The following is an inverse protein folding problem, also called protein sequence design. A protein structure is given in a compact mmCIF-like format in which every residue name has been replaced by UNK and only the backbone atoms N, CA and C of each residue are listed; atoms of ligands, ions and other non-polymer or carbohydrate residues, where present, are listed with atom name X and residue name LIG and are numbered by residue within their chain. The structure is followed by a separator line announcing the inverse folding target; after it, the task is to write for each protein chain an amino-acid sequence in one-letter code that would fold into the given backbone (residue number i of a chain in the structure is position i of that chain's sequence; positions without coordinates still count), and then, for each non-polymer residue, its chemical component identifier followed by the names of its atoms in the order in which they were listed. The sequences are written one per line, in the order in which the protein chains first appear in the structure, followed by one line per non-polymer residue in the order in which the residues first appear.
data_IF_117604574688
#
_entry.id   IF_117604574688
#
_cell.length_a   1.000
_cell.length_b   1.000
_cell.length_c   1.000
_cell.angle_alpha   90.00
_cell.angle_beta   90.00
_cell.angle_gamma   90.00
#
_symmetry.space_group_name_H-M   'P 1'
#
loop_
_entity.id
_entity.type
_entity.pdbx_description
1 polymer ?
#
# COMPACT_ATOMS: atom_id res chain seq x y z
N UNK A 1 1.58 7.48 -91.11
CA UNK A 1 0.92 5.84 -90.55
C UNK A 1 0.40 6.09 -89.44
N UNK A 2 -1.25 6.11 -89.03
CA UNK A 2 -1.59 6.65 -87.53
C UNK A 2 -1.46 5.22 -86.65
N UNK A 3 -1.75 5.53 -85.74
CA UNK A 3 -2.33 4.85 -84.20
C UNK A 3 -2.59 5.82 -83.39
N UNK A 4 -3.94 5.43 -83.15
CA UNK A 4 -4.60 6.30 -81.69
C UNK A 4 -4.95 5.26 -80.48
N UNK A 5 -3.99 5.69 -79.84
CA UNK A 5 -4.74 4.59 -78.32
C UNK A 5 -3.98 5.94 -77.67
N UNK A 6 -4.49 5.85 -76.29
CA UNK A 6 -5.62 5.72 -75.46
C UNK A 6 -6.21 6.51 -74.13
N UNK A 7 -7.18 7.69 -74.16
CA UNK A 7 -7.28 8.25 -73.41
C UNK A 7 -7.77 7.01 -71.63
N UNK A 8 -7.23 7.06 -71.01
CA UNK A 8 -8.00 6.47 -69.71
C UNK A 8 -8.23 7.38 -68.78
N UNK A 9 -9.46 8.06 -68.92
CA UNK A 9 -10.25 8.38 -67.64
C UNK A 9 -10.00 7.88 -66.29
N UNK A 10 -9.28 8.79 -64.82
CA UNK A 10 -8.91 8.30 -63.32
C UNK A 10 -9.33 9.23 -62.44
N UNK A 11 -9.90 10.41 -62.31
CA UNK A 11 -10.50 10.95 -61.52
C UNK A 11 -10.70 10.24 -60.12
N UNK A 12 -9.79 10.00 -59.25
CA UNK A 12 -9.42 9.63 -58.31
C UNK A 12 -9.83 10.71 -56.98
N UNK A 13 -11.64 10.49 -56.82
CA UNK A 13 -11.83 11.03 -55.28
C UNK A 13 -11.48 10.87 -54.19
N UNK A 14 -10.24 11.18 -53.39
CA UNK A 14 -10.14 11.10 -52.14
C UNK A 14 -10.32 11.56 -51.22
N UNK A 15 -11.60 10.81 -50.28
CA UNK A 15 -12.74 11.89 -49.86
C UNK A 15 -11.70 11.95 -48.00
N UNK A 16 -10.65 12.73 -48.03
CA UNK A 16 -9.85 12.40 -46.74
C UNK A 16 -11.02 13.31 -45.61
N UNK A 17 -11.60 12.07 -45.33
CA UNK A 17 -12.09 12.55 -43.77
C UNK A 17 -11.16 12.27 -43.26
N UNK A 18 -10.52 13.35 -42.12
CA UNK A 18 -9.61 13.50 -41.46
C UNK A 18 -10.65 13.58 -40.11
N UNK A 19 -11.39 12.49 -39.60
CA UNK A 19 -12.06 12.75 -38.23
C UNK A 19 -10.97 13.16 -37.29
N UNK A 20 -10.65 14.24 -36.70
CA UNK A 20 -10.35 14.59 -35.11
C UNK A 20 -11.02 13.59 -34.07
N UNK A 21 -11.12 12.79 -33.90
CA UNK A 21 -11.05 12.12 -32.78
C UNK A 21 -10.72 12.73 -31.30
N UNK A 22 -11.14 13.45 -31.01
CA UNK A 22 -10.24 14.38 -29.60
C UNK A 22 -11.10 13.07 -28.38
N UNK A 23 -10.74 12.49 -28.35
CA UNK A 23 -11.07 11.90 -26.98
C UNK A 23 -10.34 12.34 -25.81
N UNK A 24 -10.96 13.69 -25.21
CA UNK A 24 -10.61 13.82 -23.98
C UNK A 24 -10.61 13.28 -22.92
N UNK A 25 -9.63 12.78 -22.78
CA UNK A 25 -9.71 11.28 -21.75
C UNK A 25 -9.91 12.52 -20.37
N UNK A 26 -10.76 12.06 -19.82
CA UNK A 26 -11.29 12.91 -18.86
C UNK A 26 -10.43 12.34 -17.14
N UNK A 27 -9.09 12.40 -17.33
CA UNK A 27 -8.48 11.91 -16.12
C UNK A 27 -9.20 12.82 -15.21
N UNK A 28 -10.05 11.91 -13.96
CA UNK A 28 -10.36 11.63 -12.88
C UNK A 28 -9.52 12.59 -11.70
N UNK A 29 -8.89 13.49 -11.67
CA UNK A 29 -8.02 13.60 -11.08
C UNK A 29 -8.55 13.34 -9.09
N UNK A 30 -7.78 12.70 -8.30
CA UNK A 30 -8.39 12.51 -7.24
C UNK A 30 -7.87 13.67 -6.39
N UNK A 31 -8.99 13.97 -5.72
CA UNK A 31 -9.26 15.05 -4.74
C UNK A 31 -8.30 14.66 -3.39
N UNK A 32 -7.76 13.51 -3.15
CA UNK A 32 -6.74 13.57 -2.66
C UNK A 32 -5.87 13.01 -3.37
N UNK A 33 -4.53 12.59 -3.53
CA UNK A 33 -3.61 11.75 -3.94
C UNK A 33 -3.33 10.33 -2.64
N UNK A 34 -2.94 9.23 -3.24
CA UNK A 34 -2.70 8.31 -2.35
C UNK A 34 -1.35 8.82 -1.35
N UNK A 35 -1.53 8.60 -0.24
CA UNK A 35 -0.12 8.51 0.42
C UNK A 35 0.56 7.29 1.47
N UNK A 36 1.62 8.08 2.11
CA UNK A 36 1.57 6.84 3.36
C UNK A 36 2.23 8.08 4.58
N UNK A 37 1.54 7.79 6.00
CA UNK A 37 1.56 7.99 7.10
C UNK A 37 2.37 6.86 7.80
N UNK A 38 3.84 7.43 7.54
CA UNK A 38 4.82 6.25 8.58
C UNK A 38 4.79 6.67 10.09
N UNK A 39 5.57 5.53 10.53
CA UNK A 39 6.00 5.37 12.34
C UNK A 39 4.90 6.10 12.83
N UNK A 40 3.66 5.24 12.64
CA UNK A 40 2.20 6.14 13.41
C UNK A 40 2.60 5.06 14.83
N UNK A 41 3.55 5.68 16.42
CA UNK A 41 3.87 5.05 17.39
C UNK A 41 2.32 4.97 17.84
N UNK A 42 2.01 3.70 18.68
CA UNK A 42 1.13 3.02 19.45
C UNK A 42 1.64 2.48 20.39
N UNK A 43 2.73 3.06 21.10
CA UNK A 43 2.86 2.15 22.55
C UNK A 43 2.03 3.37 23.55
N UNK A 44 0.87 2.22 23.91
CA UNK A 44 0.15 2.80 25.27
C UNK A 44 0.51 2.42 26.44
N UNK A 45 1.62 1.44 26.47
CA UNK A 45 1.87 0.87 27.74
C UNK A 45 3.57 2.16 28.24
N UNK A 46 3.11 2.78 29.78
CA UNK A 46 4.31 3.27 30.17
C UNK A 46 5.26 2.15 30.97
N UNK A 47 4.73 0.94 30.65
CA UNK A 47 6.14 0.20 30.71
C UNK A 47 7.26 0.17 29.99
N UNK A 48 7.22 0.04 28.85
CA UNK A 48 7.86 0.47 27.45
C UNK A 48 8.27 1.59 27.20
N UNK A 49 9.73 1.80 26.92
CA UNK A 49 10.71 3.13 26.73
C UNK A 49 9.83 3.63 25.16
N UNK A 50 9.29 4.89 25.21
CA UNK A 50 8.33 5.31 24.47
C UNK A 50 9.13 5.39 23.21
N UNK A 51 9.91 4.79 22.64
CA UNK A 51 10.72 5.30 21.43
C UNK A 51 11.00 3.61 20.72
N UNK A 52 10.30 2.81 21.12
CA UNK A 52 10.26 1.62 20.25
C UNK A 52 9.58 1.50 19.25
N UNK A 53 10.22 1.45 18.27
CA UNK A 53 10.13 1.05 16.63
C UNK A 53 9.51 0.13 16.55
N UNK A 54 9.49 -0.97 17.39
CA UNK A 54 8.60 -2.44 17.52
C UNK A 54 6.94 -1.48 17.71
N UNK A 55 6.93 -0.98 18.22
CA UNK A 55 5.25 -0.71 18.53
C UNK A 55 4.57 0.52 17.53
N UNK A 56 5.30 0.58 16.69
CA UNK A 56 4.77 1.45 15.00
C UNK A 56 4.13 0.89 13.99
N UNK A 57 3.37 1.78 13.17
CA UNK A 57 2.91 1.16 12.24
C UNK A 57 3.26 2.31 10.58
N UNK A 58 2.58 1.73 9.88
CA UNK A 58 2.37 2.60 8.25
C UNK A 58 1.32 2.61 7.99
N UNK A 59 0.44 3.54 7.63
CA UNK A 59 -0.52 3.74 7.24
C UNK A 59 -0.62 4.15 5.30
N UNK A 60 -0.90 3.32 4.50
CA UNK A 60 -1.27 3.59 3.19
C UNK A 60 -2.46 3.94 2.82
N UNK A 61 -2.59 5.14 2.51
CA UNK A 61 -4.03 5.60 2.20
C UNK A 61 -4.15 5.41 0.58
N UNK A 62 -5.60 5.04 0.12
CA UNK A 62 -5.60 4.98 -1.29
C UNK A 62 -5.50 6.59 -2.19
N UNK A 63 -5.50 6.72 -2.59
CA UNK A 63 -6.40 7.63 -3.43
C UNK A 63 -7.53 7.42 -3.61
N UNK A 64 -8.35 9.05 -3.52
CA UNK A 64 -9.82 9.94 -3.27
C UNK A 64 -10.55 10.37 -4.36
N UNK A 65 -11.13 9.71 -4.98
CA UNK A 65 -11.50 9.92 -6.19
C UNK A 65 -12.52 11.74 -5.39
N UNK A 66 -12.73 12.61 -6.30
CA UNK A 66 -14.04 13.11 -6.78
C UNK A 66 -14.72 13.07 -6.18
N UNK A 67 -15.64 13.68 -4.99
CA UNK A 67 -17.17 13.29 -5.00
C UNK A 67 -17.57 11.66 -3.75
N UNK A 68 -16.02 11.37 -3.84
CA UNK A 68 -16.36 10.04 -3.08
C UNK A 68 -16.60 9.87 -1.37
N UNK A 69 -16.51 11.29 -0.92
CA UNK A 69 -17.16 11.76 0.30
C UNK A 69 -16.15 11.22 1.47
N UNK A 70 -17.24 11.47 3.21
CA UNK A 70 -16.70 10.89 3.99
C UNK A 70 -16.64 9.45 4.27
N UNK A 71 -16.44 8.62 3.27
CA UNK A 71 -17.48 6.94 4.09
C UNK A 71 -16.45 6.38 4.82
N UNK A 72 -16.39 6.01 5.42
CA UNK A 72 -15.83 4.77 6.32
C UNK A 72 -15.20 3.98 5.14
N UNK A 73 -13.33 3.85 4.75
CA UNK A 73 -13.29 2.73 4.11
C UNK A 73 -12.33 1.52 4.80
N UNK A 74 -12.89 0.26 4.40
CA UNK A 74 -12.16 -1.01 5.55
C UNK A 74 -10.83 -0.74 5.56
N UNK A 75 -10.27 -1.23 6.29
CA UNK A 75 -8.51 -1.14 6.74
C UNK A 75 -8.73 -2.72 6.75
N UNK A 76 -7.29 -2.73 6.11
CA UNK A 76 -6.24 -4.40 5.86
C UNK A 76 -5.48 -4.23 6.97
N UNK A 77 -4.79 -4.64 8.20
CA UNK A 77 -3.96 -4.87 8.49
C UNK A 77 -3.18 -6.34 8.70
N UNK A 78 -1.94 -5.39 7.94
CA UNK A 78 -0.77 -6.78 7.90
C UNK A 78 0.16 -6.82 9.24
N UNK A 79 0.36 -7.76 9.67
CA UNK A 79 1.44 -8.15 10.66
C UNK A 79 2.34 -9.06 10.24
N UNK A 80 3.56 -8.99 10.56
CA UNK A 80 5.02 -9.45 9.17
C UNK A 80 5.15 -10.83 10.70
N UNK A 81 5.24 -11.83 9.20
CA UNK A 81 6.17 -13.01 9.80
C UNK A 81 7.27 -13.05 10.49
N UNK A 82 8.27 -14.60 10.87
CA UNK A 82 9.45 -14.07 11.00
C UNK A 82 9.40 -15.06 12.49
N UNK A 83 8.48 -15.91 13.16
CA UNK A 83 7.99 -16.46 13.92
C UNK A 83 8.44 -15.84 15.49
N UNK A 84 7.77 -14.31 15.45
CA UNK A 84 8.46 -13.86 16.71
C UNK A 84 9.63 -13.31 17.27
N UNK A 85 10.30 -13.57 16.24
CA UNK A 85 11.76 -13.83 16.71
C UNK A 85 12.77 -12.46 15.76
N UNK A 86 11.98 -12.24 14.06
CA UNK A 86 12.79 -11.33 13.27
C UNK A 86 11.72 -11.11 12.27
N UNK A 87 11.75 -9.49 11.51
CA UNK A 87 11.23 -9.22 10.54
C UNK A 87 10.84 -7.95 10.79
N UNK A 88 9.82 -7.28 10.38
CA UNK A 88 9.43 -5.20 10.49
C UNK A 88 8.53 -5.67 9.55
N UNK A 89 7.70 -4.05 9.07
CA UNK A 89 6.41 -3.59 8.78
C UNK A 89 6.97 -2.59 7.71
N UNK A 90 8.29 -3.30 6.63
CA UNK A 90 8.67 -2.99 5.28
C UNK A 90 8.59 -4.58 4.55
N UNK A 91 8.56 -5.66 5.17
CA UNK A 91 8.37 -6.78 4.43
C UNK A 91 7.36 -7.14 3.08
N UNK A 92 8.11 -6.87 2.11
CA UNK A 92 7.86 -6.96 0.60
C UNK A 92 6.27 -6.38 0.75
N UNK A 93 6.18 -4.99 0.66
CA UNK A 93 5.21 -3.80 0.55
C UNK A 93 4.60 -3.16 -0.37
N UNK A 94 5.39 -3.38 -1.55
CA UNK A 94 4.62 -3.07 -3.08
C UNK A 94 3.49 -3.72 -3.29
N UNK A 95 3.93 -5.16 -3.18
CA UNK A 95 2.78 -5.66 -3.97
C UNK A 95 1.23 -5.74 -2.99
N UNK A 96 1.63 -5.15 -1.98
CA UNK A 96 0.12 -5.48 -0.40
C UNK A 96 -0.23 -4.05 -0.93
N UNK A 97 0.22 -3.25 -1.21
CA UNK A 97 -0.04 -1.48 -0.91
C UNK A 97 -0.45 -1.41 -2.45
N UNK A 98 -0.22 -1.82 -3.61
CA UNK A 98 -0.62 -1.87 -4.96
C UNK A 98 -1.89 -2.57 -4.72
N UNK A 99 -2.19 -3.76 -4.42
CA UNK A 99 -3.44 -4.95 -4.24
C UNK A 99 -4.43 -3.81 -3.18
N UNK A 100 -4.11 -3.64 -2.16
CA UNK A 100 -5.11 -3.02 -1.12
C UNK A 100 -5.41 -1.65 -1.63
N UNK A 101 -4.47 -0.30 -1.99
CA UNK A 101 -4.75 1.10 -2.04
C UNK A 101 -5.55 0.69 -3.73
N UNK A 102 -5.25 -0.25 -4.45
CA UNK A 102 -6.09 -0.20 -5.37
C UNK A 102 -7.14 -0.73 -5.88
N UNK A 103 -7.69 -1.17 -4.65
CA UNK A 103 -9.48 -1.67 -4.23
C UNK A 103 -9.93 -0.62 -3.47
N UNK A 104 -9.11 0.60 -2.95
CA UNK A 104 -9.89 2.25 -2.52
C UNK A 104 -9.63 1.57 -0.96
N UNK A 105 -9.07 0.33 -0.24
CA UNK A 105 -8.90 0.01 1.47
C UNK A 105 -7.60 1.27 1.65
N UNK A 106 -7.70 0.79 3.05
CA UNK A 106 -6.49 1.48 3.91
C UNK A 106 -5.73 0.66 4.04
N UNK A 107 -4.73 0.21 3.95
CA UNK A 107 -3.54 -0.49 4.14
C UNK A 107 -2.47 -0.26 5.30
N UNK A 108 -2.42 -1.29 6.49
CA UNK A 108 -1.99 -0.79 7.51
C UNK A 108 -0.87 -1.43 7.53
N UNK A 109 0.42 -1.59 7.75
CA UNK A 109 1.51 -2.32 8.37
C UNK A 109 1.90 -2.29 9.24
N UNK A 110 2.32 -3.43 10.60
CA UNK A 110 2.37 -2.95 11.93
C UNK A 110 4.05 -3.85 12.38
N UNK A 111 4.52 -3.37 12.79
CA UNK A 111 5.96 -3.68 13.40
C UNK A 111 5.22 -4.70 14.85
N UNK A 112 5.56 -4.93 15.83
CA UNK A 112 5.53 -5.64 17.17
C UNK A 112 6.72 -5.75 17.67
N UNK A 113 6.32 -6.24 19.23
CA UNK A 113 7.80 -6.59 19.77
C UNK A 113 8.05 -7.98 19.48
N UNK A 114 9.35 -8.01 19.31
CA UNK A 114 10.37 -9.50 18.89
C UNK A 114 10.44 -10.03 20.39
N UNK A 115 10.59 -11.61 20.19
CA UNK A 115 11.19 -11.95 21.08
C UNK A 115 12.55 -12.16 21.62
N UNK A 116 13.12 -12.21 22.60
CA UNK A 116 14.48 -12.02 22.73
C UNK A 116 15.35 -13.13 21.81
N UNK A 117 16.50 -12.56 21.32
CA UNK A 117 17.61 -13.24 21.22
C UNK A 117 18.17 -13.85 22.33
N UNK A 118 18.03 -15.36 22.65
CA UNK A 118 18.47 -16.02 24.02
C UNK A 118 19.92 -17.26 23.52
N UNK A 119 20.30 -16.96 22.17
CA UNK A 119 21.38 -17.77 21.48
C UNK A 119 22.48 -17.19 22.21
N UNK A 120 23.22 -16.31 22.75
CA UNK A 120 24.21 -15.39 23.71
C UNK A 120 24.23 -16.18 25.45
N UNK A 121 23.24 -16.76 25.42
CA UNK A 121 23.30 -17.35 26.56
C UNK A 121 22.91 -16.17 27.75
N UNK A 122 22.75 -14.92 27.45
CA UNK A 122 22.37 -13.64 28.26
C UNK A 122 20.66 -14.02 29.03
N UNK A 123 20.00 -14.30 29.71
CA UNK A 123 19.36 -14.31 30.17
C UNK A 123 18.53 -13.14 30.86
N UNK A 124 19.41 -11.99 31.30
CA UNK A 124 18.93 -10.66 31.79
C UNK A 124 17.74 -10.34 31.54
N UNK A 125 17.71 -9.67 29.94
CA UNK A 125 16.63 -9.17 29.48
C UNK A 125 15.45 -10.27 29.64
N UNK A 126 15.59 -11.43 29.23
CA UNK A 126 14.86 -12.72 28.68
C UNK A 126 13.88 -12.85 30.04
N UNK A 127 13.93 -12.41 30.99
CA UNK A 127 13.61 -12.54 32.22
C UNK A 127 12.91 -10.92 32.66
N UNK A 128 13.12 -10.02 32.14
CA UNK A 128 13.14 -8.59 32.62
C UNK A 128 11.70 -8.21 33.14
N UNK A 129 11.22 -7.50 33.99
CA UNK A 129 9.53 -7.20 34.72
C UNK A 129 9.18 -6.18 33.60
N UNK A 130 9.94 -5.09 33.13
CA UNK A 130 9.35 -5.02 31.80
C UNK A 130 8.84 -5.41 30.59
N UNK A 131 8.86 -6.41 30.77
CA UNK A 131 8.32 -7.48 29.13
C UNK A 131 7.10 -7.64 29.93
N UNK A 132 5.92 -7.61 28.46
CA UNK A 132 5.08 -8.26 28.69
C UNK A 132 4.87 -9.64 28.26
N UNK A 133 5.09 -10.21 29.59
CA UNK A 133 4.49 -11.77 29.95
C UNK A 133 3.72 -12.55 28.96
N UNK A 134 4.39 -13.52 28.38
CA UNK A 134 2.98 -14.24 28.11
C UNK A 134 1.81 -14.71 28.77
N UNK A 135 0.64 -14.39 28.23
CA UNK A 135 -0.79 -13.93 28.86
C UNK A 135 -0.42 -15.18 30.19
N UNK A 136 -0.19 -14.59 31.44
CA UNK A 136 -0.15 -15.33 32.77
C UNK A 136 -1.79 -15.62 32.76
N UNK A 137 -2.39 -16.54 32.35
CA UNK A 137 -3.79 -17.19 31.93
C UNK A 137 -4.71 -17.98 33.56
N UNK A 138 -4.11 -17.36 34.15
CA UNK A 138 -4.41 -17.63 35.88
C UNK A 138 -4.70 -16.71 36.46
N UNK A 139 -4.48 -14.86 35.78
CA UNK A 139 -4.87 -13.65 36.21
C UNK A 139 -5.98 -13.11 35.61
N UNK A 140 -6.10 -13.81 34.17
CA UNK A 140 -7.32 -12.91 33.17
C UNK A 140 -8.40 -13.42 32.58
N UNK A 141 -9.23 -14.12 33.74
CA UNK A 141 -10.41 -14.88 33.43
C UNK A 141 -11.69 -14.70 34.98
#
# INVERSE_FOLDING_TARGET
MACLTSLRTGLALALVLAGLGSTASSQATAAEPARTVPDVNYNLDELAPPESWQNSLDLYLPAIPDGAGSELRPVVIYVHGGGLMIGDKSNRMPDKVSLFNGLGYIFASVNYRLSPDITDGDLSDAFAPGRVRAPDHLADV
#
